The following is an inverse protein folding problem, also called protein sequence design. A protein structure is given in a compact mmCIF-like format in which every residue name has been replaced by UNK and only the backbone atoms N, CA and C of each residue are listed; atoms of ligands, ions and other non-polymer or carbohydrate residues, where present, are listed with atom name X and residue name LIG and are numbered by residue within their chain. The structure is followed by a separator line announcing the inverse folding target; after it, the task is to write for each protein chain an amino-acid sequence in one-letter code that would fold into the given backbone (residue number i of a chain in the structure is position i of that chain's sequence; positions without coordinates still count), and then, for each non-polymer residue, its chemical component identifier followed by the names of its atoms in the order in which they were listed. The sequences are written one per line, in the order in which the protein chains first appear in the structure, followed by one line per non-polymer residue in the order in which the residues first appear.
data_IF_103182607559
#
_entry.id   IF_103182607559
#
_cell.length_a   1.000
_cell.length_b   1.000
_cell.length_c   1.000
_cell.angle_alpha   90.00
_cell.angle_beta   90.00
_cell.angle_gamma   90.00
#
_symmetry.space_group_name_H-M   'P 1'
#
loop_
_entity.id
_entity.type
_entity.pdbx_description
1 polymer ?
#
# COMPACT_ATOMS: atom_id res chain seq x y z
N UNK A 1 13.40 -19.16 -4.11
CA UNK A 1 13.18 -17.85 -3.89
C UNK A 1 12.93 -16.95 -3.01
N UNK A 2 12.31 -17.70 -1.73
CA UNK A 2 13.08 -17.39 -0.82
C UNK A 2 13.88 -16.42 0.02
N UNK A 3 14.82 -18.14 -0.04
CA UNK A 3 16.21 -17.21 0.69
C UNK A 3 16.96 -16.24 -0.16
N UNK A 4 16.70 -15.83 -1.74
CA UNK A 4 16.93 -14.70 -2.26
C UNK A 4 16.57 -13.65 -2.08
N UNK A 5 15.05 -13.28 -1.61
CA UNK A 5 14.16 -12.05 -1.39
C UNK A 5 14.65 -12.04 0.02
N UNK A 6 14.72 -12.73 0.67
CA UNK A 6 14.96 -12.14 2.21
C UNK A 6 16.16 -12.16 2.31
N UNK A 7 17.14 -12.91 1.90
CA UNK A 7 18.28 -12.44 2.04
C UNK A 7 19.19 -10.88 1.10
N UNK A 8 18.30 -10.64 0.14
CA UNK A 8 18.18 -9.28 -0.83
C UNK A 8 17.74 -8.15 0.70
N UNK A 9 16.28 -8.24 1.34
CA UNK A 9 16.16 -7.68 2.31
C UNK A 9 17.42 -7.14 3.46
N UNK A 10 17.84 -8.36 3.66
CA UNK A 10 18.91 -8.24 5.27
C UNK A 10 20.29 -7.46 4.46
N UNK A 11 20.37 -7.98 3.50
CA UNK A 11 22.10 -7.09 2.81
C UNK A 11 22.19 -6.02 2.73
N UNK A 12 20.63 -5.36 2.38
CA UNK A 12 19.98 -3.62 2.16
C UNK A 12 20.41 -3.39 3.65
N UNK A 13 19.75 -3.81 4.55
CA UNK A 13 19.70 -3.69 6.01
C UNK A 13 21.24 -3.62 6.18
N UNK A 14 22.03 -4.67 6.60
CA UNK A 14 22.75 -4.88 7.04
C UNK A 14 24.22 -3.89 6.32
N UNK A 15 24.41 -4.13 4.83
CA UNK A 15 25.52 -3.05 4.21
C UNK A 15 25.42 -1.93 4.25
N UNK A 16 24.13 -1.25 3.81
CA UNK A 16 23.83 -0.39 3.73
C UNK A 16 23.20 0.52 4.45
N UNK A 17 22.64 0.45 6.10
CA UNK A 17 22.13 0.75 6.85
C UNK A 17 20.61 1.55 6.73
N UNK A 18 19.80 0.64 5.14
CA UNK A 18 18.52 1.43 5.46
C UNK A 18 17.36 1.03 6.99
N UNK A 19 16.93 2.27 6.96
CA UNK A 19 16.16 2.25 7.92
C UNK A 19 14.82 1.56 7.30
N UNK A 20 14.47 1.10 6.33
CA UNK A 20 12.93 1.08 6.35
C UNK A 20 12.33 0.21 4.38
N UNK A 21 11.51 0.55 3.75
CA UNK A 21 11.84 -0.43 2.79
C UNK A 21 10.15 0.06 2.34
N UNK A 22 10.07 0.77 1.12
CA UNK A 22 9.21 0.21 0.41
C UNK A 22 8.69 -0.93 -0.51
N UNK A 23 8.04 -1.53 -0.16
CA UNK A 23 7.63 -2.55 -1.32
C UNK A 23 6.23 -1.98 -2.71
N UNK A 24 7.23 -2.10 -3.52
CA UNK A 24 6.53 -1.46 -4.93
C UNK A 24 5.34 -2.48 -5.55
N UNK A 25 4.33 -2.58 -5.69
CA UNK A 25 3.38 -3.22 -6.84
C UNK A 25 3.17 -4.21 -5.72
N UNK A 26 2.91 -4.12 -4.49
CA UNK A 26 1.94 -4.86 -3.24
C UNK A 26 0.85 -5.54 -4.34
N UNK A 27 -0.34 -4.37 -4.54
CA UNK A 27 -1.36 -5.22 -5.64
C UNK A 27 -1.13 -6.13 -6.10
N UNK A 28 -0.35 -6.23 -7.30
CA UNK A 28 -0.20 -7.29 -8.04
C UNK A 28 0.61 -8.66 -7.07
N UNK A 29 0.72 -8.49 -6.24
CA UNK A 29 1.32 -9.65 -5.40
C UNK A 29 0.19 -10.18 -4.98
N UNK A 30 -0.77 -9.73 -4.23
CA UNK A 30 -1.29 -10.18 -3.42
C UNK A 30 -3.09 -10.91 -4.15
N UNK A 31 -2.69 -10.23 -5.52
CA UNK A 31 -4.32 -11.03 -5.94
C UNK A 31 -3.37 -12.27 -7.45
N UNK A 32 -3.63 -12.85 -7.94
CA UNK A 32 -3.51 -13.75 -9.22
C UNK A 32 -3.56 -12.92 -10.71
N UNK A 33 -5.11 -11.97 -10.35
CA UNK A 33 -5.22 -11.33 -11.20
C UNK A 33 -4.22 -10.18 -11.02
N UNK A 34 -3.59 -9.68 -10.64
CA UNK A 34 -2.96 -8.53 -9.88
C UNK A 34 -3.39 -7.06 -9.81
N UNK A 35 -4.90 -7.87 -9.83
CA UNK A 35 -5.75 -6.23 -9.40
C UNK A 35 -6.20 -5.83 -11.10
N UNK A 36 -5.97 -6.00 -11.91
CA UNK A 36 -6.30 -6.08 -13.65
C UNK A 36 -7.56 -6.59 -13.25
N UNK A 37 -8.58 -5.42 -14.09
CA UNK A 37 -10.11 -5.53 -14.23
C UNK A 37 -10.67 -5.99 -12.99
N UNK A 38 -10.59 -5.94 -11.87
CA UNK A 38 -11.15 -5.59 -10.54
C UNK A 38 -11.37 -4.07 -10.13
N UNK A 39 -12.74 -4.30 -9.73
CA UNK A 39 -13.19 -3.03 -8.67
C UNK A 39 -13.14 -3.38 -6.90
N UNK A 40 -12.13 -2.69 -6.23
CA UNK A 40 -12.44 -2.78 -5.39
C UNK A 40 -13.26 -2.19 -4.71
N UNK A 41 -14.48 -2.66 -4.16
CA UNK A 41 -15.54 -2.14 -3.48
C UNK A 41 -15.57 -1.86 -2.18
N UNK A 42 -14.81 -2.42 -1.55
CA UNK A 42 -15.01 -3.11 0.12
C UNK A 42 -15.74 -3.98 0.39
N UNK A 43 -15.65 -4.90 -0.45
CA UNK A 43 -16.76 -6.06 -0.07
C UNK A 43 -15.92 -7.47 0.24
N UNK A 44 -15.20 -7.79 1.35
CA UNK A 44 -14.79 -8.57 2.06
C UNK A 44 -14.41 -9.99 1.03
N UNK A 45 -15.22 -10.27 0.35
CA UNK A 45 -15.13 -11.62 -0.43
C UNK A 45 -14.13 -10.86 -1.95
N UNK A 46 -13.85 -9.99 -1.90
CA UNK A 46 -12.73 -9.64 -3.02
C UNK A 46 -11.85 -9.28 -2.62
N UNK A 47 -11.27 -9.66 -1.01
CA UNK A 47 -10.14 -9.50 -0.73
C UNK A 47 -9.75 -10.92 0.28
N UNK A 48 -10.35 -11.58 0.32
CA UNK A 48 -10.36 -13.31 1.09
C UNK A 48 -11.06 -14.12 0.35
N UNK A 49 -10.57 -14.21 -0.94
CA UNK A 49 -11.20 -15.56 -1.87
C UNK A 49 -9.71 -15.92 -2.56
N UNK A 50 -10.42 -17.11 -3.56
CA UNK A 50 -9.33 -18.18 -4.58
C UNK A 50 -8.31 -17.11 -5.27
N UNK A 51 -8.79 -15.81 -5.87
CA UNK A 51 -7.84 -14.98 -6.57
C UNK A 51 -6.76 -14.21 -5.49
N UNK A 52 -6.62 -14.98 -3.96
CA UNK A 52 -5.48 -14.29 -3.27
C UNK A 52 -4.25 -15.15 -3.26
N UNK A 53 -3.39 -14.36 -3.80
CA UNK A 53 -1.90 -15.08 -4.01
C UNK A 53 -1.69 -15.39 -2.38
N UNK A 54 -1.56 -16.76 -1.89
CA UNK A 54 -1.50 -17.24 -0.41
C UNK A 54 0.12 -17.25 -0.09
N UNK A 55 1.12 -17.75 -1.32
CA UNK A 55 2.30 -17.72 -1.84
C UNK A 55 2.88 -16.41 -1.14
N UNK A 56 2.69 -15.77 -1.75
CA UNK A 56 2.82 -13.62 -1.94
C UNK A 56 2.82 -13.35 -0.27
N UNK A 57 1.43 -13.84 -0.12
CA UNK A 57 0.99 -13.44 1.73
C UNK A 57 2.21 -13.75 2.65
N UNK A 58 2.55 -15.04 2.77
CA UNK A 58 3.20 -15.65 3.50
C UNK A 58 4.49 -15.49 2.85
N UNK A 59 5.62 -15.12 2.21
CA UNK A 59 6.45 -14.46 1.85
C UNK A 59 6.59 -12.83 1.96
N UNK A 60 5.45 -12.08 2.32
CA UNK A 60 5.19 -10.50 2.75
C UNK A 60 5.22 -10.86 4.59
N UNK A 61 4.43 -11.77 4.79
CA UNK A 61 4.58 -11.86 6.50
C UNK A 61 6.26 -11.92 7.25
N UNK A 62 6.63 -13.18 6.33
CA UNK A 62 8.16 -13.56 6.42
C UNK A 62 9.15 -12.38 6.77
N UNK A 63 8.46 -11.63 5.33
CA UNK A 63 9.91 -10.81 5.03
C UNK A 63 10.02 -9.33 6.47
N UNK A 64 7.93 -9.06 6.40
CA UNK A 64 7.93 -8.32 7.89
C UNK A 64 8.59 -8.38 9.30
N UNK A 65 8.17 -9.84 9.37
CA UNK A 65 8.80 -10.24 11.07
C UNK A 65 10.30 -10.54 11.10
N UNK A 66 10.77 -11.24 10.08
CA UNK A 66 12.08 -11.03 9.90
C UNK A 66 13.07 -9.84 10.26
N UNK A 67 12.41 -8.39 9.15
CA UNK A 67 12.68 -7.15 9.76
C UNK A 67 12.56 -6.55 10.83
N UNK A 68 11.59 -6.42 11.41
CA UNK A 68 11.54 -6.37 13.11
C UNK A 68 11.88 -7.06 13.68
N UNK A 69 12.02 -8.27 13.36
CA UNK A 69 13.29 -9.15 14.06
C UNK A 69 14.57 -8.84 14.81
N UNK A 70 15.22 -8.18 13.18
CA UNK A 70 16.50 -7.69 13.12
C UNK A 70 16.63 -6.39 13.83
N UNK A 71 15.92 -5.60 13.33
CA UNK A 71 15.79 -4.01 14.12
C UNK A 71 14.33 -3.71 14.09
N UNK A 72 13.48 -3.07 15.50
CA UNK A 72 12.12 -2.68 16.10
C UNK A 72 11.72 -1.77 15.42
N UNK A 73 12.88 -0.97 14.84
CA UNK A 73 12.70 0.60 14.46
C UNK A 73 12.75 1.10 12.97
N UNK A 74 12.86 -0.50 12.13
CA UNK A 74 12.83 -0.74 11.12
C UNK A 74 11.42 -0.13 10.20
N UNK A 75 11.39 0.59 9.48
CA UNK A 75 9.68 0.85 8.89
C UNK A 75 9.28 0.57 7.38
N UNK A 76 8.39 -0.45 7.71
CA UNK A 76 7.63 -1.27 6.09
C UNK A 76 6.86 -0.38 5.27
N UNK A 77 6.45 -0.20 4.32
CA UNK A 77 5.65 0.45 3.61
C UNK A 77 5.27 -0.56 2.22
N UNK A 78 3.87 -0.53 2.12
CA UNK A 78 3.15 -1.45 1.41
C UNK A 78 2.64 -0.14 0.22
N UNK A 79 2.94 -0.52 -0.96
CA UNK A 79 2.30 0.07 -2.13
C UNK A 79 0.95 -1.17 -2.46
N UNK A 80 -0.25 -0.60 -2.04
CA UNK A 80 -1.15 -1.09 -1.95
C UNK A 80 -2.52 -0.51 -2.60
N UNK A 81 -3.02 -0.21 -3.75
CA UNK A 81 -4.21 0.34 -4.15
C UNK A 81 -6.00 -0.40 -3.42
N UNK A 82 -5.71 -1.78 -3.48
CA UNK A 82 -6.57 -2.33 -3.25
C UNK A 82 -7.56 -2.15 -1.86
N UNK A 83 -6.71 -2.27 -0.92
CA UNK A 83 -6.81 -1.66 0.20
C UNK A 83 -7.26 -2.74 1.11
N UNK A 84 -6.65 -3.80 1.09
CA UNK A 84 -6.39 -5.03 2.49
C UNK A 84 -6.32 -4.83 3.27
N UNK A 85 -7.72 -5.27 3.82
CA UNK A 85 -7.33 -5.61 5.54
C UNK A 85 -6.40 -6.54 6.05
N UNK A 86 -5.83 -5.73 7.33
CA UNK A 86 -4.95 -6.35 8.08
C UNK A 86 -3.59 -6.22 7.72
N UNK A 87 -3.11 -5.50 6.00
CA UNK A 87 -1.62 -5.69 5.47
C UNK A 87 -0.97 -4.82 6.68
N UNK A 88 -1.27 -3.93 7.47
CA UNK A 88 -0.45 -2.64 8.45
C UNK A 88 -0.76 -3.49 9.57
N UNK A 89 -1.37 -4.28 9.83
CA UNK A 89 -1.12 -4.91 11.80
C UNK A 89 -0.36 -5.77 11.28
N UNK A 90 0.42 -6.14 12.72
CA UNK A 90 1.69 -7.02 13.19
C UNK A 90 0.94 -8.07 12.67
N UNK A 91 2.41 -9.05 12.40
CA UNK A 91 2.12 -10.44 11.98
C UNK A 91 1.70 -11.03 13.04
N UNK A 92 1.82 -11.21 14.55
CA UNK A 92 1.49 -11.54 15.81
C UNK A 92 0.14 -11.97 16.04
N UNK A 93 -0.52 -10.76 15.33
CA UNK A 93 -2.15 -10.72 15.47
C UNK A 93 -2.57 -11.26 13.71
N UNK A 94 -2.06 -12.08 13.22
CA UNK A 94 -2.62 -12.13 11.97
C UNK A 94 -2.35 -11.35 11.21
N UNK A 95 -1.97 -10.35 11.03
CA UNK A 95 -1.81 -9.54 9.87
C UNK A 95 -0.44 -9.61 8.84
N UNK A 96 -0.04 -8.70 7.66
CA UNK A 96 1.00 -9.14 7.31
C UNK A 96 2.28 -8.17 7.94
N UNK A 97 1.95 -7.59 8.57
CA UNK A 97 2.91 -6.78 9.12
C UNK A 97 4.09 -5.41 8.77
N UNK A 98 3.04 -5.30 7.66
CA UNK A 98 3.53 -3.65 7.22
C UNK A 98 3.34 -2.48 8.70
N UNK A 99 4.19 -1.72 8.54
CA UNK A 99 3.55 -0.60 9.71
C UNK A 99 2.90 0.54 8.76
N UNK A 100 2.87 0.56 7.36
CA UNK A 100 1.95 1.66 6.88
C UNK A 100 1.39 1.11 5.43
N UNK A 101 0.42 1.83 4.86
CA UNK A 101 0.50 1.76 3.56
C UNK A 101 0.45 3.13 2.92
N UNK A 102 0.09 3.51 1.63
CA UNK A 102 -0.06 4.53 1.02
C UNK A 102 -1.94 4.94 0.37
N UNK A 103 -1.86 6.06 0.62
CA UNK A 103 -3.07 6.59 0.97
C UNK A 103 -3.57 7.22 -1.29
N UNK A 104 -3.19 6.15 -1.76
CA UNK A 104 -3.32 6.35 -3.22
C UNK A 104 -4.26 6.96 -3.60
N UNK A 105 -5.14 6.84 -3.54
CA UNK A 105 -6.75 7.67 -3.93
C UNK A 105 -6.92 8.83 -3.93
N UNK A 106 -5.98 9.44 -2.86
CA UNK A 106 -5.99 10.89 -2.41
C UNK A 106 -5.33 11.70 -3.22
N UNK A 107 -4.42 11.43 -4.69
CA UNK A 107 -3.97 11.77 -5.57
C UNK A 107 -5.25 12.18 -6.49
N UNK A 108 -5.05 11.34 -7.37
CA UNK A 108 -6.61 11.12 -8.22
C UNK A 108 -7.55 12.09 -7.65
N UNK A 109 -8.02 12.20 -6.34
CA UNK A 109 -9.16 13.26 -6.27
C UNK A 109 -8.80 14.49 -6.20
N UNK A 110 -7.35 15.31 -6.16
CA UNK A 110 -6.59 16.23 -6.86
C UNK A 110 -6.70 16.60 -7.98
N UNK A 111 -6.17 15.56 -8.75
CA UNK A 111 -6.34 15.49 -9.94
C UNK A 111 -7.88 15.80 -10.85
N UNK A 112 -8.82 15.30 -10.70
CA UNK A 112 -10.27 15.19 -10.80
C UNK A 112 -10.69 17.13 -10.08
N UNK A 113 -10.27 17.14 -8.95
CA UNK A 113 -10.97 18.35 -8.71
C UNK A 113 -10.59 19.52 -9.82
N UNK A 114 -8.64 19.52 -10.07
CA UNK A 114 -7.85 20.35 -10.71
C UNK A 114 -8.36 20.44 -12.04
N UNK A 115 -8.98 19.60 -12.92
CA UNK A 115 -8.66 19.08 -14.38
C UNK A 115 -10.30 19.18 -15.06
N UNK A 116 -11.47 18.43 -13.74
CA UNK A 116 -12.82 18.07 -14.78
C UNK A 116 -14.22 19.78 -13.29
N UNK A 117 -13.12 20.26 -12.94
CA UNK A 117 -14.41 21.06 -11.94
C UNK A 117 -13.85 22.65 -11.75
N UNK A 118 -14.36 23.40 -11.93
CA UNK A 118 -14.46 24.59 -11.30
C UNK A 118 -14.24 25.25 -9.50
N UNK A 119 -13.40 25.80 -9.41
CA UNK A 119 -13.04 26.68 -7.85
C UNK A 119 -14.88 26.31 -6.91
N UNK A 120 -15.58 27.07 -7.23
CA UNK A 120 -17.02 26.74 -6.98
C UNK A 120 -17.99 26.15 -6.81
N UNK A 121 -17.75 24.89 -7.64
CA UNK A 121 -18.04 23.27 -8.02
C UNK A 121 -17.51 21.99 -6.57
N UNK A 122 -16.27 22.64 -5.83
CA UNK A 122 -15.74 21.85 -5.49
C UNK A 122 -16.53 21.35 -3.91
N UNK A 123 -17.02 20.29 -3.83
CA UNK A 123 -17.64 19.69 -3.31
C UNK A 123 -16.59 19.14 -1.90
N UNK A 124 -16.78 20.34 -0.49
CA UNK A 124 -16.00 20.29 0.60
C UNK A 124 -16.52 18.31 1.06
N UNK A 125 -17.47 18.45 1.04
CA UNK A 125 -17.75 16.66 1.96
C UNK A 125 -17.53 16.02 1.50
N UNK A 126 -17.04 15.76 -0.09
CA UNK A 126 -16.56 14.73 -0.66
C UNK A 126 -14.53 15.04 -0.69
N UNK A 127 -13.81 16.25 -0.57
CA UNK A 127 -12.46 16.32 -0.56
C UNK A 127 -12.48 15.93 1.04
N UNK A 128 -13.32 15.82 2.19
CA UNK A 128 -13.02 15.56 3.09
C UNK A 128 -13.05 13.75 3.36
N UNK A 129 -14.26 13.72 2.40
CA UNK A 129 -14.58 11.78 2.99
C UNK A 129 -13.65 11.04 2.20
N UNK A 130 -12.62 11.64 0.86
CA UNK A 130 -11.39 11.26 0.50
C UNK A 130 -10.43 11.01 1.12
N UNK A 131 -9.92 12.36 2.07
CA UNK A 131 -9.00 12.33 3.15
C UNK A 131 -8.90 11.43 4.09
N UNK A 132 -10.43 11.43 4.46
CA UNK A 132 -10.58 10.50 6.01
C UNK A 132 -10.97 9.26 5.77
N UNK A 133 -11.28 8.39 4.62
CA UNK A 133 -12.04 7.23 4.15
C UNK A 133 -10.77 6.19 4.17
N UNK A 134 -9.94 5.49 5.17
CA UNK A 134 -8.77 4.97 5.54
C UNK A 134 -10.11 3.84 6.78
N UNK A 135 -8.43 2.78 6.84
CA UNK A 135 -8.83 1.72 8.03
C UNK A 135 -8.46 2.34 9.59
N UNK A 136 -9.25 3.45 10.42
CA UNK A 136 -8.22 3.85 11.60
C UNK A 136 -7.60 3.10 12.30
N UNK A 137 -7.55 1.76 12.44
CA UNK A 137 -6.70 0.79 13.16
C UNK A 137 -5.31 0.47 11.94
N UNK A 138 -4.67 0.76 10.83
CA UNK A 138 -3.35 0.73 10.06
C UNK A 138 -3.16 2.24 9.55
N UNK A 139 -2.16 2.58 9.41
CA UNK A 139 -1.32 3.52 9.34
C UNK A 139 -1.71 3.54 7.71
N UNK A 140 -1.58 5.39 7.36
CA UNK A 140 -1.33 5.60 6.10
C UNK A 140 -0.29 6.52 6.00
N UNK A 141 0.49 6.88 5.20
CA UNK A 141 1.20 7.56 4.37
C UNK A 141 0.15 8.56 3.36
N UNK A 142 0.15 9.95 3.45
CA UNK A 142 -0.66 10.62 2.78
C UNK A 142 -0.08 11.80 2.09
N UNK A 143 -0.37 11.48 0.62
CA UNK A 143 0.87 12.62 -0.18
C UNK A 143 -0.56 12.75 -1.10
N UNK A 144 -0.31 14.06 -1.46
CA UNK A 144 -1.31 15.18 -2.56
C UNK A 144 -0.83 15.09 -4.03
N UNK A 145 0.47 14.32 -4.34
CA UNK A 145 0.89 14.14 -5.36
C UNK A 145 2.25 12.90 -5.29
N UNK A 146 2.30 12.41 -5.95
CA UNK A 146 3.98 11.60 -6.71
C UNK A 146 4.73 11.40 -7.60
N UNK A 147 5.68 10.40 -7.66
CA UNK A 147 5.98 10.33 -8.92
C UNK A 147 4.59 9.34 -9.23
N UNK A 148 3.88 8.70 -9.32
CA UNK A 148 2.56 7.74 -9.80
C UNK A 148 1.98 8.52 -11.22
N UNK A 149 2.04 9.78 -10.67
CA UNK A 149 0.80 10.69 -11.46
C UNK A 149 1.77 11.13 -12.70
N UNK A 150 3.11 11.33 -12.47
CA UNK A 150 4.29 11.44 -13.79
C UNK A 150 4.19 10.04 -14.66
N UNK A 151 4.03 9.13 -14.21
CA UNK A 151 4.47 7.70 -14.81
C UNK A 151 3.11 7.69 -15.75
N UNK A 152 1.31 7.77 -15.48
CA UNK A 152 0.25 8.66 -16.31
C UNK A 152 0.26 9.13 -16.99
N UNK A 153 1.63 9.74 -16.79
CA UNK A 153 1.58 11.54 -17.67
C UNK A 153 0.97 12.52 -17.63
N UNK A 154 0.11 12.87 -16.40
CA UNK A 154 -0.24 13.78 -15.53
C UNK A 154 0.35 14.66 -15.30
N UNK A 155 0.23 16.50 -15.25
CA UNK A 155 0.95 17.39 -14.22
C UNK A 155 0.85 17.78 -13.00
N UNK A 156 1.73 18.28 -12.48
CA UNK A 156 1.66 18.41 -11.26
C UNK A 156 0.85 19.22 -10.79
N UNK A 157 0.15 19.24 -9.71
CA UNK A 157 -0.60 20.51 -9.04
C UNK A 157 -0.25 21.91 -9.21
#
# INVERSE_FOLDING_TARGET
VLRFLLSNLRWWHDEYNFDGYRFDGVTSMLYHSRGIGEGFSGDYNEYFGLNVDTDALNYLGLANHMLHQLDAETITIAEDVSGMPTLCRPVSEGGIGFDYRLGMAIPDKWIELLKEQSDDEWNMGNLVHTLTNRRWMENTVAYAESHDQALVGDKTI
#
